data_IF_680843828434
#
_entry.id   IF_680843828434
#
_cell.length_a   1.000
_cell.length_b   1.000
_cell.length_c   1.000
_cell.angle_alpha   90.00
_cell.angle_beta   90.00
_cell.angle_gamma   90.00
#
_symmetry.space_group_name_H-M   'P 1'
#
loop_
_entity.id
_entity.type
_entity.pdbx_description
1 polymer ?
#
# COMPACT_ATOMS: atom_id res chain seq x y z
N UNK A 1 -55.53 -17.45 -30.14
CA UNK A 1 -55.09 -17.76 -31.50
C UNK A 1 -53.94 -18.55 -30.86
N UNK A 2 -53.58 -19.52 -30.96
CA UNK A 2 -52.83 -20.55 -31.19
C UNK A 2 -51.58 -20.37 -31.64
N UNK A 3 -50.52 -21.14 -31.66
CA UNK A 3 -50.25 -22.80 -31.24
C UNK A 3 -48.88 -22.71 -30.78
N UNK A 4 -48.84 -23.88 -30.19
CA UNK A 4 -47.67 -24.33 -30.22
C UNK A 4 -46.83 -24.83 -31.33
N UNK A 5 -45.86 -24.99 -30.84
CA UNK A 5 -44.54 -26.49 -31.27
C UNK A 5 -43.43 -26.77 -29.78
N UNK A 6 -42.88 -27.74 -29.72
CA UNK A 6 -42.19 -28.64 -29.35
C UNK A 6 -40.64 -28.88 -30.54
N UNK A 7 -39.62 -28.62 -29.79
CA UNK A 7 -38.66 -29.90 -30.23
C UNK A 7 -37.77 -30.15 -29.83
N UNK A 8 -36.94 -30.98 -29.07
CA UNK A 8 -35.86 -31.64 -27.91
C UNK A 8 -34.46 -32.09 -29.30
N UNK A 9 -33.69 -31.82 -28.66
CA UNK A 9 -32.45 -32.74 -28.97
C UNK A 9 -31.40 -32.61 -27.89
N UNK A 10 -31.00 -33.92 -27.22
CA UNK A 10 -30.30 -34.38 -26.53
C UNK A 10 -29.05 -34.97 -27.52
N UNK A 11 -28.04 -35.04 -27.61
CA UNK A 11 -26.93 -35.96 -27.72
C UNK A 11 -26.04 -35.73 -26.60
N UNK A 12 -25.75 -37.50 -26.21
CA UNK A 12 -24.83 -37.91 -25.33
C UNK A 12 -23.80 -39.07 -26.41
N UNK A 13 -22.67 -38.81 -26.28
CA UNK A 13 -21.64 -39.34 -26.64
C UNK A 13 -20.41 -39.64 -25.63
N UNK A 14 -20.58 -41.31 -25.42
CA UNK A 14 -19.59 -41.43 -24.13
C UNK A 14 -17.99 -42.19 -24.73
N UNK A 15 -17.36 -41.97 -24.05
CA UNK A 15 -15.40 -42.81 -24.15
C UNK A 15 -15.00 -43.26 -25.16
N UNK A 16 -13.91 -42.89 -25.65
CA UNK A 16 -12.77 -44.02 -25.44
C UNK A 16 -11.64 -43.43 -24.68
N UNK A 17 -11.03 -44.55 -23.88
CA UNK A 17 -9.96 -44.70 -23.17
C UNK A 17 -8.40 -45.32 -24.09
N UNK A 18 -7.64 -44.72 -23.44
CA UNK A 18 -6.57 -45.43 -24.22
C UNK A 18 -5.41 -45.00 -23.26
N UNK A 19 -5.58 -46.09 -22.70
CA UNK A 19 -4.12 -46.07 -21.82
C UNK A 19 -2.83 -46.43 -22.38
N UNK A 20 -2.01 -45.43 -22.16
CA UNK A 20 -0.56 -46.18 -22.88
C UNK A 20 0.41 -45.86 -21.24
N UNK A 21 0.77 -47.28 -21.45
CA UNK A 21 1.99 -47.60 -20.80
C UNK A 21 3.21 -47.40 -21.29
N UNK A 22 4.05 -46.41 -20.81
CA UNK A 22 5.33 -46.88 -21.10
C UNK A 22 6.31 -46.60 -19.82
N UNK A 23 6.91 -47.74 -19.40
CA UNK A 23 7.44 -48.25 -18.43
C UNK A 23 8.79 -48.07 -18.97
N UNK A 24 10.04 -47.30 -18.91
CA UNK A 24 11.41 -47.56 -18.63
C UNK A 24 12.03 -46.94 -17.75
N UNK A 25 12.68 -48.08 -16.63
CA UNK A 25 13.84 -47.86 -15.49
C UNK A 25 14.62 -46.40 -15.44
N UNK A 26 14.74 -46.60 -14.51
CA UNK A 26 15.58 -46.39 -13.62
C UNK A 26 16.85 -46.58 -13.56
N UNK A 27 18.27 -45.80 -13.69
CA UNK A 27 19.45 -46.38 -13.17
C UNK A 27 20.15 -46.10 -11.77
N UNK A 28 19.77 -47.06 -10.93
CA UNK A 28 20.42 -47.25 -9.77
C UNK A 28 21.46 -47.32 -9.92
N UNK A 29 22.71 -47.52 -9.29
CA UNK A 29 24.19 -47.82 -8.31
C UNK A 29 25.21 -46.63 -8.03
N UNK A 30 26.24 -46.91 -7.25
CA UNK A 30 25.87 -46.97 -5.75
C UNK A 30 26.96 -45.97 -5.14
N UNK A 31 27.01 -46.14 -3.57
CA UNK A 31 27.88 -45.39 -3.30
C UNK A 31 29.08 -45.28 -2.88
N UNK A 32 29.57 -44.75 -3.30
CA UNK A 32 31.21 -44.30 -2.32
C UNK A 32 31.76 -42.84 -1.73
N UNK A 33 31.19 -42.54 -0.26
CA UNK A 33 32.35 -41.79 0.07
C UNK A 33 33.67 -42.18 0.31
N UNK A 34 34.89 -41.26 0.21
CA UNK A 34 35.79 -41.36 1.82
C UNK A 34 36.14 -39.88 1.91
N UNK A 35 35.91 -39.02 3.36
CA UNK A 35 36.63 -38.33 3.44
C UNK A 35 38.51 -38.29 3.06
N UNK A 36 38.68 -37.05 2.84
CA UNK A 36 39.78 -36.23 3.40
C UNK A 36 40.20 -34.96 3.16
N UNK A 37 40.66 -34.85 4.09
CA UNK A 37 41.44 -33.08 4.64
C UNK A 37 42.01 -32.36 3.33
N UNK A 38 42.15 -31.35 3.67
CA UNK A 38 43.15 -30.32 2.90
C UNK A 38 42.88 -29.06 2.48
N UNK A 39 43.24 -28.42 3.79
CA UNK A 39 43.20 -26.74 3.95
C UNK A 39 44.49 -26.57 2.91
N UNK A 40 43.91 -25.75 1.98
CA UNK A 40 45.16 -24.87 1.49
C UNK A 40 44.44 -23.23 0.88
N UNK A 41 45.03 -22.33 1.32
CA UNK A 41 44.61 -20.97 1.99
C UNK A 41 45.42 -20.49 0.32
N UNK A 42 44.61 -19.74 -0.26
CA UNK A 42 44.92 -19.00 -1.28
C UNK A 42 45.16 -17.39 -0.78
N UNK A 43 45.68 -16.65 -0.29
CA UNK A 43 45.62 -15.24 -0.03
C UNK A 43 46.35 -14.57 -1.48
N UNK A 44 45.61 -13.98 -1.83
CA UNK A 44 45.95 -12.66 -2.92
C UNK A 44 45.73 -11.44 -2.32
N UNK A 45 47.10 -10.79 -1.58
CA UNK A 45 47.04 -9.30 -1.95
C UNK A 45 46.87 -8.29 -2.44
N UNK A 46 46.37 -7.46 -2.18
CA UNK A 46 45.95 -5.96 -3.23
C UNK A 46 46.74 -5.52 -3.86
N UNK A 47 46.70 -4.73 -4.95
CA UNK A 47 47.72 -4.02 -5.88
C UNK A 47 46.28 -3.17 -6.03
N UNK A 48 46.11 -1.57 -5.70
CA UNK A 48 45.80 -0.31 -6.32
C UNK A 48 47.22 -0.65 -7.18
N UNK A 49 46.63 0.26 -8.65
CA UNK A 49 46.93 1.27 -9.50
C UNK A 49 46.19 2.24 -9.96
N UNK A 50 46.67 3.49 -9.96
CA UNK A 50 46.09 4.69 -10.18
C UNK A 50 45.88 4.27 -12.26
N UNK A 51 44.89 5.33 -11.99
CA UNK A 51 44.71 5.72 -13.38
C UNK A 51 45.71 6.74 -14.34
N UNK A 52 45.86 7.03 -15.84
CA UNK A 52 44.78 8.11 -16.26
C UNK A 52 44.74 8.33 -17.62
N UNK A 53 43.71 8.83 -18.01
CA UNK A 53 43.31 9.50 -19.30
C UNK A 53 42.34 9.40 -19.96
N UNK A 54 41.44 10.06 -19.90
CA UNK A 54 40.27 11.27 -20.60
C UNK A 54 40.24 10.35 -22.12
N UNK A 55 39.08 10.01 -22.42
CA UNK A 55 38.38 10.36 -24.24
C UNK A 55 36.74 10.92 -23.59
N UNK A 56 36.86 11.96 -23.90
CA UNK A 56 35.92 13.02 -24.18
C UNK A 56 34.52 12.61 -25.68
N UNK A 57 33.43 12.37 -25.39
CA UNK A 57 32.44 12.09 -25.97
C UNK A 57 31.04 12.21 -25.60
N UNK A 58 29.81 12.93 -25.57
CA UNK A 58 28.72 12.76 -25.55
C UNK A 58 27.66 12.47 -24.79
N UNK A 59 27.23 13.03 -24.44
CA UNK A 59 26.15 12.93 -22.78
C UNK A 59 25.29 13.93 -22.25
N UNK A 60 24.63 14.90 -22.14
CA UNK A 60 24.21 15.93 -21.51
C UNK A 60 22.97 15.85 -21.33
N UNK A 61 22.96 14.49 -20.04
CA UNK A 61 21.76 14.52 -18.96
C UNK A 61 22.50 13.79 -17.69
N UNK A 62 23.42 13.67 -17.64
CA UNK A 62 23.91 12.46 -16.67
C UNK A 62 24.46 13.21 -15.01
N UNK A 63 24.50 14.94 -15.35
CA UNK A 63 25.59 15.42 -14.16
C UNK A 63 24.86 15.69 -13.39
N UNK A 64 23.33 16.18 -13.00
CA UNK A 64 22.56 16.91 -12.32
C UNK A 64 22.51 15.86 -10.96
N UNK A 65 22.60 14.93 -10.63
CA UNK A 65 21.96 13.96 -9.23
C UNK A 65 23.19 13.59 -8.70
N UNK A 66 24.39 13.98 -8.80
CA UNK A 66 25.57 13.39 -8.17
C UNK A 66 26.56 14.79 -7.55
N UNK A 67 26.42 15.83 -7.67
CA UNK A 67 27.20 16.89 -7.01
C UNK A 67 26.15 17.79 -6.06
N UNK A 68 25.35 16.96 -4.87
CA UNK A 68 24.61 17.83 -3.93
C UNK A 68 25.06 16.80 -2.50
N UNK A 69 26.04 15.95 -2.77
CA UNK A 69 26.69 15.92 -0.93
C UNK A 69 28.26 16.55 -0.97
N UNK A 70 28.62 17.77 -0.73
CA UNK A 70 30.02 17.74 -0.52
C UNK A 70 29.91 18.31 0.61
N UNK A 71 30.04 18.44 1.72
CA UNK A 71 30.56 18.89 3.11
C UNK A 71 31.01 20.08 3.40
N UNK A 72 30.26 21.23 4.18
CA UNK A 72 31.34 22.54 4.71
C UNK A 72 30.71 22.34 6.09
N UNK A 73 31.61 21.68 6.83
CA UNK A 73 31.52 22.80 8.51
C UNK A 73 31.64 23.92 7.98
N UNK A 74 30.40 24.96 8.95
CA UNK A 74 31.25 26.37 9.65
C UNK A 74 29.77 26.52 10.72
N UNK A 75 30.41 26.60 12.25
CA UNK A 75 29.03 26.94 13.44
C UNK A 75 28.81 28.18 13.22
N UNK A 76 27.76 27.67 13.91
CA UNK A 76 26.87 28.74 14.51
C UNK A 76 26.08 28.23 15.64
N UNK A 77 26.13 28.70 16.95
CA UNK A 77 25.63 28.10 17.97
C UNK A 77 24.12 29.45 18.27
N UNK A 78 23.04 28.70 18.29
CA UNK A 78 21.90 29.29 18.68
C UNK A 78 21.38 27.93 20.04
N UNK A 79 21.56 28.85 21.00
CA UNK A 79 20.54 27.83 22.40
C UNK A 79 19.16 28.12 22.22
N UNK A 80 19.03 27.03 22.27
CA UNK A 80 17.27 26.72 22.38
C UNK A 80 17.48 26.09 24.10
N UNK A 81 16.61 26.74 24.91
CA UNK A 81 16.24 26.49 26.12
C UNK A 81 15.36 25.35 26.19
N UNK A 82 15.81 24.06 26.68
CA UNK A 82 14.83 23.45 27.34
C UNK A 82 14.17 23.80 28.94
N UNK A 83 12.99 24.60 28.92
CA UNK A 83 12.34 24.54 30.07
C UNK A 83 11.44 22.90 30.29
N UNK A 84 12.07 21.98 31.03
CA UNK A 84 11.15 21.31 31.67
C UNK A 84 10.42 21.72 32.96
N UNK A 85 9.26 21.27 33.35
CA UNK A 85 8.70 21.16 34.48
C UNK A 85 7.20 21.23 33.92
N UNK A 86 6.52 20.26 34.68
CA UNK A 86 4.96 20.67 35.50
C UNK A 86 3.77 19.75 34.39
N UNK A 87 3.42 18.27 35.28
CA UNK A 87 2.14 17.77 34.73
C UNK A 87 1.02 18.25 34.81
N UNK A 88 0.24 18.05 33.71
CA UNK A 88 -1.43 17.61 33.74
C UNK A 88 -2.31 18.43 32.31
N UNK A 89 -2.34 17.17 31.41
CA UNK A 89 -3.23 17.56 30.18
C UNK A 89 -2.66 17.91 29.01
N UNK A 90 -1.82 16.82 28.10
CA UNK A 90 -1.11 17.31 26.94
C UNK A 90 -2.27 17.38 26.35
N UNK A 91 -4.01 18.01 26.45
CA UNK A 91 -4.62 18.49 25.42
C UNK A 91 -3.99 19.67 24.77
N UNK A 92 -3.96 19.91 23.44
CA UNK A 92 -3.80 21.02 22.86
C UNK A 92 -5.01 22.38 23.03
N UNK A 93 -5.23 23.48 22.86
CA UNK A 93 -5.86 24.10 23.11
C UNK A 93 -7.05 24.29 22.25
N UNK A 94 -7.02 23.91 21.18
CA UNK A 94 -7.68 23.84 20.14
C UNK A 94 -9.17 22.57 20.32
N UNK A 95 -8.30 21.10 21.21
CA UNK A 95 -8.95 20.26 21.55
C UNK A 95 -9.95 20.18 22.66
N UNK A 96 -9.87 21.42 23.61
CA UNK A 96 -10.59 22.08 24.78
C UNK A 96 -11.88 22.89 23.82
N UNK A 97 -11.62 23.55 22.75
CA UNK A 97 -12.72 24.17 22.35
C UNK A 97 -13.53 23.55 21.14
N UNK A 98 -13.16 22.34 20.78
CA UNK A 98 -13.63 21.70 19.89
C UNK A 98 -15.04 20.72 20.24
N UNK A 99 -15.79 21.09 19.24
CA UNK A 99 -17.48 20.97 19.52
C UNK A 99 -17.62 19.38 19.39
N UNK A 100 -17.91 18.72 20.29
CA UNK A 100 -17.89 16.97 21.00
C UNK A 100 -19.57 17.02 20.44
N UNK A 101 -20.27 17.31 19.52
CA UNK A 101 -21.61 16.88 19.19
C UNK A 101 -21.73 15.58 18.67
N UNK A 102 -20.81 14.72 18.02
CA UNK A 102 -20.63 13.85 17.71
C UNK A 102 -20.39 12.27 18.37
N UNK A 103 -20.15 12.89 19.55
CA UNK A 103 -20.01 11.56 20.78
C UNK A 103 -20.50 11.69 21.54
N UNK A 104 -21.50 12.36 21.72
CA UNK A 104 -22.36 12.48 22.56
C UNK A 104 -24.13 12.01 21.90
N UNK A 105 -23.72 11.64 20.46
CA UNK A 105 -25.23 10.91 19.71
C UNK A 105 -25.48 9.57 20.24
N UNK A 106 -26.19 8.90 20.16
CA UNK A 106 -27.31 7.67 20.62
C UNK A 106 -27.71 7.31 19.53
N UNK A 107 -28.05 7.63 17.89
CA UNK A 107 -29.13 7.19 17.00
C UNK A 107 -28.12 7.93 16.26
N UNK A 108 -28.78 7.34 14.75
CA UNK A 108 -28.85 7.74 12.97
C UNK A 108 -29.11 9.30 13.18
N UNK A 109 -30.17 9.31 14.06
CA UNK A 109 -31.13 10.92 14.06
C UNK A 109 -30.05 11.82 14.51
N UNK A 110 -29.68 11.34 15.90
CA UNK A 110 -28.30 12.35 16.20
C UNK A 110 -27.24 12.96 15.45
N UNK A 111 -26.95 11.95 14.81
CA UNK A 111 -25.70 12.01 14.24
C UNK A 111 -26.20 12.97 12.67
N UNK A 112 -26.91 12.59 12.25
CA UNK A 112 -27.37 13.62 10.97
C UNK A 112 -28.16 14.98 11.82
N UNK A 113 -28.19 15.13 12.73
CA UNK A 113 -28.60 16.23 13.08
C UNK A 113 -27.89 16.93 13.60
N UNK A 114 -26.53 16.47 14.06
CA UNK A 114 -25.34 17.24 14.13
C UNK A 114 -24.61 17.59 12.92
N UNK A 115 -24.83 16.69 12.16
CA UNK A 115 -24.45 17.65 10.92
C UNK A 115 -24.54 18.79 10.23
N UNK A 116 -26.24 18.94 10.43
CA UNK A 116 -26.94 19.53 10.29
C UNK A 116 -26.43 21.35 10.77
N UNK A 117 -26.73 20.59 12.21
CA UNK A 117 -26.16 21.90 13.67
C UNK A 117 -25.18 22.36 12.86
N UNK A 118 -23.71 21.72 12.84
CA UNK A 118 -22.75 22.00 12.78
C UNK A 118 -22.15 22.94 11.48
N UNK A 119 -23.17 22.18 10.62
CA UNK A 119 -23.02 23.40 9.43
C UNK A 119 -24.08 24.31 9.42
N UNK A 120 -24.71 24.52 9.96
CA UNK A 120 -26.22 26.12 10.43
C UNK A 120 -25.01 27.37 11.61
N UNK A 121 -24.30 26.21 12.38
CA UNK A 121 -23.15 26.53 13.46
C UNK A 121 -21.96 27.50 12.41
N UNK A 122 -21.77 26.87 10.91
CA UNK A 122 -20.74 27.85 10.41
C UNK A 122 -19.44 27.05 10.42
N UNK A 123 -19.34 25.61 11.04
CA UNK A 123 -18.05 25.15 12.14
C UNK A 123 -17.58 24.47 10.70
N UNK A 124 -18.70 23.93 10.06
CA UNK A 124 -18.59 22.63 9.13
C UNK A 124 -18.83 23.51 7.66
N UNK A 125 -18.48 23.16 6.55
CA UNK A 125 -18.43 23.88 5.27
C UNK A 125 -19.37 22.91 4.19
N UNK A 126 -20.28 23.31 3.60
CA UNK A 126 -21.36 22.76 3.08
C UNK A 126 -20.83 21.32 2.10
N UNK A 127 -19.88 21.50 1.45
CA UNK A 127 -19.20 20.27 0.75
C UNK A 127 -18.84 19.42 1.19
N UNK A 128 -18.07 19.58 2.51
CA UNK A 128 -17.56 18.40 3.66
C UNK A 128 -18.82 17.60 4.62
N UNK A 129 -20.07 18.77 4.67
CA UNK A 129 -21.53 17.97 5.25
C UNK A 129 -21.79 17.34 4.48
N UNK A 130 -22.34 17.54 3.31
CA UNK A 130 -22.84 16.36 2.10
C UNK A 130 -21.52 15.64 2.21
N UNK A 131 -20.45 15.66 1.93
CA UNK A 131 -19.74 14.00 2.14
C UNK A 131 -19.84 13.29 3.51
N UNK A 132 -20.01 13.95 4.23
CA UNK A 132 -20.33 12.96 5.59
C UNK A 132 -21.62 12.34 5.58
N UNK A 133 -22.62 12.94 4.92
CA UNK A 133 -24.02 12.36 5.04
C UNK A 133 -24.29 11.17 4.13
N UNK A 134 -23.48 11.45 2.78
CA UNK A 134 -23.32 10.27 1.91
C UNK A 134 -22.49 8.94 3.00
N UNK A 135 -21.00 9.88 3.31
CA UNK A 135 -20.05 8.51 3.62
C UNK A 135 -21.03 7.92 5.24
N UNK A 136 -22.28 7.93 5.80
CA UNK A 136 -23.13 7.60 6.15
C UNK A 136 -23.62 6.65 6.04
N UNK A 137 -24.00 7.08 4.95
CA UNK A 137 -25.07 5.92 4.50
C UNK A 137 -24.67 4.80 3.68
N UNK A 138 -23.69 4.90 2.87
CA UNK A 138 -23.00 4.15 2.38
C UNK A 138 -22.23 3.21 3.47
N UNK A 139 -21.29 3.49 4.50
CA UNK A 139 -20.68 3.03 5.58
C UNK A 139 -22.28 1.88 6.14
N UNK A 140 -23.18 2.50 7.02
CA UNK A 140 -24.48 1.77 7.07
C UNK A 140 -24.37 1.12 6.42
N UNK A 141 -25.01 0.86 5.23
CA UNK A 141 -25.61 -0.01 4.04
C UNK A 141 -24.39 -1.62 4.19
N UNK A 142 -23.08 -0.79 4.00
CA UNK A 142 -21.77 -1.99 4.13
C UNK A 142 -21.84 -2.74 5.31
N UNK A 143 -22.18 -2.04 6.12
CA UNK A 143 -21.25 -3.16 7.52
C UNK A 143 -23.25 -3.87 7.66
N UNK A 144 -24.33 -2.89 7.48
CA UNK A 144 -25.50 -4.12 7.87
C UNK A 144 -25.19 -5.34 7.24
N UNK A 145 -25.00 -5.11 5.51
CA UNK A 145 -24.77 -6.29 4.85
C UNK A 145 -23.78 -7.71 5.11
N UNK A 146 -22.66 -6.78 5.66
CA UNK A 146 -22.23 -7.99 6.42
C UNK A 146 -22.77 -8.85 7.54
N UNK A 147 -23.97 -8.51 8.02
CA UNK A 147 -25.07 -9.23 8.91
C UNK A 147 -24.26 -9.97 10.50
N UNK A 148 -23.62 -8.82 10.36
CA UNK A 148 -23.36 -8.88 12.26
C UNK A 148 -24.24 -8.75 13.37
N UNK A 149 -24.60 -9.24 14.37
CA UNK A 149 -25.62 -8.95 15.20
C UNK A 149 -26.06 -7.55 15.70
N UNK A 150 -24.62 -6.89 15.53
CA UNK A 150 -24.49 -5.45 16.95
C UNK A 150 -23.67 -4.85 15.70
N UNK A 151 -24.52 -5.04 14.29
CA UNK A 151 -23.96 -4.06 13.42
C UNK A 151 -24.26 -3.05 13.24
N UNK A 152 -25.70 -2.08 14.22
CA UNK A 152 -26.87 -1.00 14.35
C UNK A 152 -25.26 -0.33 15.28
N UNK A 153 -25.35 -0.93 16.04
CA UNK A 153 -24.50 0.08 17.54
C UNK A 153 -23.43 0.20 16.46
N UNK A 154 -22.38 -1.01 15.86
CA UNK A 154 -21.49 -0.42 14.98
C UNK A 154 -21.25 0.68 14.30
N UNK A 155 -22.23 0.61 13.40
CA UNK A 155 -22.35 1.83 12.77
C UNK A 155 -22.60 3.38 13.37
N UNK A 156 -23.39 3.56 14.82
CA UNK A 156 -22.85 4.39 15.25
C UNK A 156 -21.62 4.82 16.19
N UNK A 157 -21.40 3.71 16.60
CA UNK A 157 -19.97 4.18 17.39
C UNK A 157 -18.87 4.39 16.65
N UNK A 158 -18.88 3.53 15.25
CA UNK A 158 -18.17 3.96 14.03
C UNK A 158 -17.96 5.57 13.72
N UNK A 159 -19.03 6.08 13.67
CA UNK A 159 -19.33 6.93 12.77
C UNK A 159 -19.50 8.25 13.36
N UNK A 160 -19.80 7.99 14.73
CA UNK A 160 -19.24 8.91 15.87
C UNK A 160 -18.20 9.49 15.92
N UNK A 161 -17.36 8.79 15.84
CA UNK A 161 -15.48 8.85 16.61
C UNK A 161 -15.42 9.44 14.56
N UNK A 162 -15.40 8.71 13.68
CA UNK A 162 -15.49 9.15 12.65
C UNK A 162 -16.02 10.96 12.12
N UNK A 163 -16.64 11.36 12.28
CA UNK A 163 -17.21 12.60 12.32
C UNK A 163 -17.08 13.46 13.55
N UNK A 164 -16.74 12.88 14.38
CA UNK A 164 -15.88 13.99 15.62
C UNK A 164 -14.79 14.22 14.74
N UNK A 165 -13.64 13.26 14.62
CA UNK A 165 -13.04 13.62 14.31
C UNK A 165 -12.15 14.23 12.25
N UNK A 166 -13.38 14.45 11.77
CA UNK A 166 -13.29 14.81 10.71
C UNK A 166 -13.68 16.48 11.11
N UNK A 167 -15.11 16.79 11.82
CA UNK A 167 -14.74 17.92 12.43
C UNK A 167 -13.56 18.67 12.99
N UNK A 168 -12.85 17.73 14.00
CA UNK A 168 -11.63 18.38 14.52
C UNK A 168 -10.98 18.96 13.46
N UNK A 169 -10.72 17.64 12.33
CA UNK A 169 -10.01 17.78 10.72
C UNK A 169 -10.23 19.37 10.37
N UNK A 170 -11.55 20.17 10.23
CA UNK A 170 -11.85 21.28 9.77
C UNK A 170 -11.70 22.40 10.61
N UNK A 171 -11.84 22.53 11.61
CA UNK A 171 -11.61 23.26 12.85
C UNK A 171 -10.02 23.49 12.93
N UNK A 172 -9.39 22.25 12.90
CA UNK A 172 -7.73 22.82 12.98
C UNK A 172 -6.94 21.40 12.43
N UNK A 173 -6.72 22.45 10.86
CA UNK A 173 -6.10 21.20 9.90
C UNK A 173 -5.00 20.98 10.01
N UNK A 174 -5.32 19.83 10.32
CA UNK A 174 -3.58 18.47 10.68
C UNK A 174 -2.81 18.93 9.41
N UNK A 175 -1.51 19.30 9.59
CA UNK A 175 -0.10 19.51 8.52
C UNK A 175 0.33 18.04 8.55
N UNK A 176 0.85 17.28 7.36
CA UNK A 176 1.50 16.50 7.03
C UNK A 176 2.98 16.73 7.08
N UNK A 177 3.91 16.13 7.76
CA UNK A 177 5.34 16.31 7.16
C UNK A 177 5.95 15.64 6.49
N UNK A 178 6.90 15.74 5.36
CA UNK A 178 7.35 15.03 4.32
C UNK A 178 7.41 13.44 5.03
N UNK A 179 7.97 12.88 6.14
CA UNK A 179 7.90 11.77 6.72
C UNK A 179 7.19 11.73 7.71
N UNK A 180 5.72 11.42 7.35
CA UNK A 180 4.49 11.40 8.80
C UNK A 180 4.35 10.25 9.88
N UNK A 181 4.45 10.24 10.66
CA UNK A 181 4.74 8.96 11.88
C UNK A 181 3.09 9.05 12.38
N UNK A 182 2.61 7.32 11.96
CA UNK A 182 1.19 7.37 12.78
C UNK A 182 0.70 8.03 14.12
N UNK A 183 -0.11 9.02 14.13
CA UNK A 183 -0.45 9.54 15.95
C UNK A 183 -1.28 8.62 16.45
N UNK A 184 -0.56 7.82 17.63
CA UNK A 184 -1.16 7.18 18.63
C UNK A 184 -1.90 7.51 19.43
N UNK A 185 -1.26 9.01 20.04
CA UNK A 185 -1.69 10.01 21.18
C UNK A 185 -1.92 11.49 21.27
N UNK A 186 -2.82 12.12 21.71
CA UNK A 186 -3.79 11.30 22.77
C UNK A 186 -4.86 10.68 22.13
N UNK A 187 -5.37 10.79 21.08
CA UNK A 187 -5.59 9.63 20.45
C UNK A 187 -5.38 8.64 19.40
N UNK A 188 -5.69 7.44 19.45
CA UNK A 188 -4.59 6.74 18.87
C UNK A 188 -5.44 6.50 17.53
N UNK A 189 -5.32 7.30 16.27
CA UNK A 189 -5.83 7.06 14.85
C UNK A 189 -5.80 6.01 14.50
N UNK A 190 -4.44 4.81 14.05
CA UNK A 190 -4.22 3.69 14.10
C UNK A 190 -5.07 2.84 14.34
N UNK A 191 -5.28 2.54 15.55
CA UNK A 191 -6.70 1.49 16.42
C UNK A 191 -7.78 2.69 15.64
N UNK A 192 -7.97 3.40 15.92
CA UNK A 192 -9.62 4.58 15.05
C UNK A 192 -9.48 3.92 13.68
N UNK A 193 -8.51 3.58 12.97
CA UNK A 193 -8.90 3.22 11.04
C UNK A 193 -9.32 1.95 11.20
N UNK A 194 -8.65 0.89 11.81
CA UNK A 194 -8.50 0.10 12.24
C UNK A 194 -9.78 -0.92 12.63
N UNK A 195 -10.72 -0.30 13.46
CA UNK A 195 -11.92 -0.75 14.33
C UNK A 195 -13.10 -0.01 13.03
N UNK A 196 -12.46 1.28 12.65
CA UNK A 196 -13.93 1.84 11.31
C UNK A 196 -13.39 0.50 10.12
N UNK A 197 -12.61 -0.07 9.79
CA UNK A 197 -12.12 -0.56 8.60
C UNK A 197 -12.78 -2.00 8.68
N UNK A 198 -12.36 -2.44 9.57
CA UNK A 198 -12.49 -4.19 10.20
C UNK A 198 -14.09 -4.48 9.66
N UNK A 199 -15.33 -4.16 9.99
CA UNK A 199 -16.55 -4.57 9.82
C UNK A 199 -16.65 -4.36 8.11
N UNK A 200 -15.59 -3.87 7.84
CA UNK A 200 -16.04 -3.75 5.76
C UNK A 200 -14.93 -4.92 5.38
N UNK A 201 -14.31 -5.60 6.09
CA UNK A 201 -13.58 -7.20 5.32
C UNK A 201 -14.78 -8.27 5.98
N UNK A 202 -14.62 -8.64 4.78
CA UNK A 202 -15.51 -10.20 4.78
C UNK A 202 -14.02 -11.12 5.16
N UNK A 203 -13.62 -11.46 6.73
CA UNK A 203 -12.90 -12.06 6.46
C UNK A 203 -12.59 -13.91 6.06
N UNK A 204 -14.17 -14.26 6.06
CA UNK A 204 -14.47 -15.53 5.73
C UNK A 204 -14.22 -15.77 4.21
N UNK A 205 -14.58 -14.58 3.68
CA UNK A 205 -13.83 -14.76 2.27
C UNK A 205 -12.80 -13.74 1.78
N UNK A 206 -11.55 -13.56 2.35
CA UNK A 206 -10.62 -13.03 2.77
C UNK A 206 -9.06 -13.79 2.58
N UNK A 207 -8.29 -13.58 1.96
CA UNK A 207 -7.39 -14.71 1.63
C UNK A 207 -5.60 -13.81 1.42
N UNK A 208 -4.48 -14.46 2.12
CA UNK A 208 -3.62 -14.41 2.09
C UNK A 208 -2.49 -15.32 1.71
N UNK A 209 -1.97 -14.70 0.24
CA UNK A 209 -0.68 -15.48 -0.76
C UNK A 209 0.36 -15.31 0.16
N UNK A 210 1.27 -16.65 0.60
CA UNK A 210 2.63 -17.10 0.79
C UNK A 210 2.32 -16.15 2.05
N UNK A 211 1.56 -16.22 2.82
CA UNK A 211 2.12 -15.29 4.11
C UNK A 211 2.92 -16.02 5.11
N UNK A 212 4.13 -16.85 4.68
CA UNK A 212 5.42 -17.19 5.20
C UNK A 212 6.60 -16.18 5.09
N UNK A 213 6.04 -15.29 3.73
CA UNK A 213 7.21 -14.96 3.58
C UNK A 213 7.56 -13.43 4.25
N UNK A 214 5.98 -13.02 4.87
CA UNK A 214 6.13 -11.70 5.70
C UNK A 214 7.08 -12.03 6.92
N UNK A 215 6.77 -13.13 7.31
CA UNK A 215 7.55 -13.66 8.50
C UNK A 215 9.30 -13.24 8.52
N UNK A 216 9.36 -13.75 6.97
CA UNK A 216 11.20 -13.12 6.29
C UNK A 216 11.33 -11.74 6.24
N UNK A 217 10.69 -11.03 6.28
CA UNK A 217 10.48 -9.72 5.85
C UNK A 217 11.00 -9.02 7.09
N UNK A 218 10.12 -9.41 8.36
CA UNK A 218 10.91 -9.33 9.83
C UNK A 218 11.61 -9.69 10.06
N UNK A 219 11.97 -10.88 10.08
CA UNK A 219 13.37 -11.18 10.13
C UNK A 219 14.67 -10.19 9.48
N UNK A 220 14.58 -10.13 8.20
CA UNK A 220 15.49 -8.89 7.23
C UNK A 220 15.54 -7.48 7.90
N UNK A 221 14.05 -6.95 8.25
CA UNK A 221 14.28 -5.65 9.10
C UNK A 221 14.66 -5.68 10.17
N UNK A 222 14.50 -7.02 10.91
CA UNK A 222 15.02 -6.91 12.08
C UNK A 222 17.05 -7.16 12.33
N UNK A 223 17.47 -7.67 10.83
CA UNK A 223 18.98 -7.56 10.35
C UNK A 223 19.68 -6.11 10.13
N UNK A 224 18.16 -4.89 10.16
CA UNK A 224 18.58 -3.79 9.99
C UNK A 224 18.40 -3.64 7.90
N UNK A 225 18.04 -4.60 7.26
CA UNK A 225 17.95 -4.86 5.79
C UNK A 225 16.96 -3.86 5.64
N UNK A 226 16.77 -2.99 4.40
CA UNK A 226 15.49 -2.25 3.85
C UNK A 226 14.37 -3.42 2.93
N UNK A 227 13.01 -2.83 3.11
CA UNK A 227 11.94 -4.14 2.39
C UNK A 227 11.53 -3.14 1.51
N UNK A 228 11.44 -2.90 0.55
CA UNK A 228 10.59 -1.90 -0.58
C UNK A 228 9.25 -3.09 -1.09
N UNK A 229 8.42 -2.56 -1.25
CA UNK A 229 7.17 -3.79 -1.47
C UNK A 229 6.18 -2.95 -2.52
N UNK A 230 6.85 -3.20 -3.90
CA UNK A 230 6.02 -2.73 -5.52
C UNK A 230 4.75 -3.33 -4.94
N UNK A 231 4.08 -2.86 -5.05
CA UNK A 231 2.44 -3.18 -5.30
C UNK A 231 1.42 -2.36 -6.25
N UNK A 232 0.10 -3.23 -6.82
CA UNK A 232 -0.98 -2.57 -7.29
C UNK A 232 -1.64 -1.47 -6.21
N UNK A 233 -2.47 -0.70 -6.10
CA UNK A 233 -2.98 0.23 -5.66
C UNK A 233 -4.89 0.19 -5.84
N UNK A 234 -5.63 0.11 -4.72
CA UNK A 234 -7.17 -0.02 -5.38
C UNK A 234 -8.11 0.66 -4.53
N UNK A 235 -8.01 1.36 -3.14
CA UNK A 235 -8.74 1.75 -2.27
C UNK A 235 -7.75 2.70 -1.61
N UNK A 236 -8.27 3.94 -1.07
CA UNK A 236 -7.65 4.54 0.07
C UNK A 236 -7.77 3.96 1.31
N UNK A 237 -8.16 2.91 1.81
CA UNK A 237 -8.28 2.19 2.43
C UNK A 237 -7.29 0.60 2.66
N UNK A 238 -6.11 0.41 1.72
CA UNK A 238 -5.22 -0.02 1.32
C UNK A 238 -4.31 -0.85 2.65
N UNK A 239 -3.95 0.46 2.98
CA UNK A 239 -2.74 0.35 4.39
C UNK A 239 -3.34 -0.36 5.66
N UNK A 240 -4.82 -0.08 5.51
CA UNK A 240 -5.42 -0.49 6.75
C UNK A 240 -5.58 -2.10 6.53
N UNK A 241 -6.18 -2.36 5.41
CA UNK A 241 -6.65 -3.84 4.31
C UNK A 241 -4.97 -4.69 4.81
N UNK A 242 -3.92 -3.98 4.31
CA UNK A 242 -3.13 -4.79 4.92
C UNK A 242 -2.38 -5.03 6.03
N UNK A 243 -2.91 -4.15 7.33
CA UNK A 243 -2.93 -4.27 8.13
C UNK A 243 -3.70 -5.27 9.22
N UNK A 244 -4.63 -5.54 8.61
CA UNK A 244 -5.84 -6.19 9.47
C UNK A 244 -5.66 -7.80 9.09
N UNK A 245 -5.22 -7.81 7.56
CA UNK A 245 -5.31 -9.28 6.94
C UNK A 245 -3.78 -9.83 7.47
N UNK A 246 -2.72 -8.70 8.17
CA UNK A 246 -1.88 -9.91 8.77
C UNK A 246 -1.75 -9.64 10.32
N UNK A 247 -2.80 -8.67 10.93
CA UNK A 247 -2.47 -8.55 12.55
C UNK A 247 -2.43 -9.96 13.14
N UNK A 248 -2.26 -10.85 12.55
CA UNK A 248 -2.86 -12.73 13.89
C UNK A 248 -0.96 -12.40 14.01
N UNK A 249 -0.44 -12.85 12.36
CA UNK A 249 0.79 -13.64 12.28
C UNK A 249 1.71 -12.59 12.09
N UNK A 250 1.68 -11.18 11.46
CA UNK A 250 2.74 -10.71 11.11
C UNK A 250 2.18 -8.90 11.58
N UNK A 251 2.28 -8.92 13.01
CA UNK A 251 1.56 -7.19 13.28
C UNK A 251 2.58 -6.64 13.17
N UNK A 252 3.67 -6.55 12.92
CA UNK A 252 5.11 -5.77 13.24
C UNK A 252 4.94 -4.67 11.63
N UNK A 253 4.55 -5.42 10.81
CA UNK A 253 4.16 -5.27 9.32
C UNK A 253 3.08 -3.91 9.23
N UNK A 254 2.30 -4.33 10.05
CA UNK A 254 0.76 -3.23 9.73
C UNK A 254 1.18 -2.21 10.45
N UNK A 255 1.91 -2.22 11.58
CA UNK A 255 2.43 -0.57 12.18
C UNK A 255 3.48 -0.57 11.91
N UNK A 256 4.24 -0.59 11.25
CA UNK A 256 5.43 -0.25 10.70
C UNK A 256 6.20 0.04 9.16
N UNK A 257 4.95 -0.25 8.31
CA UNK A 257 4.51 0.22 7.27
C UNK A 257 4.70 1.15 6.99
N UNK A 258 5.91 1.89 6.11
CA UNK A 258 5.33 3.42 5.63
C UNK A 258 4.94 3.58 4.28
N UNK A 259 4.06 4.10 3.83
CA UNK A 259 2.94 3.98 2.92
C UNK A 259 3.25 5.51 1.61
N UNK A 260 4.32 5.29 0.96
CA UNK A 260 4.24 6.51 -0.12
C UNK A 260 2.82 6.79 -0.48
N UNK A 261 2.32 7.81 0.12
CA UNK A 261 0.98 8.42 -0.69
C UNK A 261 0.66 10.02 -0.87
N UNK A 262 -0.46 9.86 -1.51
CA UNK A 262 -0.63 10.91 -2.63
C UNK A 262 -1.04 12.45 -1.82
N UNK A 263 -1.24 13.76 -2.58
CA UNK A 263 -1.73 14.77 -1.81
C UNK A 263 -3.40 14.80 -1.61
N UNK A 264 -3.97 13.82 -2.32
CA UNK A 264 -5.77 13.82 -2.04
C UNK A 264 -5.92 13.44 -0.65
N UNK A 265 -5.44 12.10 -0.11
CA UNK A 265 -5.40 11.23 1.23
C UNK A 265 -5.05 12.43 2.52
N UNK A 266 -4.62 13.52 2.30
CA UNK A 266 -3.39 14.22 3.40
C UNK A 266 -3.85 15.96 2.96
N UNK A 267 -5.13 15.80 2.25
CA UNK A 267 -5.47 17.07 1.66
C UNK A 267 -7.18 17.31 2.32
N UNK A 268 -8.21 16.31 1.83
CA UNK A 268 -9.16 16.04 2.18
C UNK A 268 -9.59 15.50 3.57
N UNK A 269 -10.65 16.77 4.13
CA UNK A 269 -11.08 16.71 5.51
C UNK A 269 -11.51 15.06 6.12
N UNK A 270 -12.42 14.53 5.13
CA UNK A 270 -12.79 12.89 5.25
C UNK A 270 -11.37 12.26 5.33
N UNK A 271 -10.59 12.36 4.47
CA UNK A 271 -9.60 11.27 4.67
C UNK A 271 -8.73 11.41 5.93
N UNK A 272 -8.19 12.77 6.07
CA UNK A 272 -7.25 12.92 6.69
C UNK A 272 -7.11 12.27 8.15
N UNK A 273 -7.84 12.15 9.32
CA UNK A 273 -8.09 11.01 10.41
C UNK A 273 -7.53 9.85 9.78
N UNK A 274 -8.12 9.19 8.83
CA UNK A 274 -7.57 7.72 8.33
C UNK A 274 -5.87 7.68 8.04
N UNK A 275 -5.39 8.66 7.41
CA UNK A 275 -4.12 9.13 6.98
C UNK A 275 -3.21 9.39 8.47
N UNK A 276 -3.76 10.43 9.13
CA UNK A 276 -3.08 10.36 10.44
C UNK A 276 -3.09 9.05 11.11
N UNK A 277 -3.69 7.93 11.03
CA UNK A 277 -3.79 6.86 11.67
C UNK A 277 -2.13 6.07 11.06
N UNK A 278 -1.33 6.53 9.88
CA UNK A 278 -0.58 5.44 9.20
C UNK A 278 0.70 6.27 9.23
N UNK A 279 1.81 5.62 9.10
CA UNK A 279 3.35 6.34 8.41
C UNK A 279 3.14 6.29 6.93
N UNK A 280 3.34 7.88 6.83
CA UNK A 280 3.56 8.07 5.53
C UNK A 280 4.54 8.74 4.72
N UNK A 281 4.72 8.74 3.70
CA UNK A 281 6.03 9.86 2.91
C UNK A 281 5.12 10.16 1.71
N UNK A 282 4.94 11.31 2.21
CA UNK A 282 3.69 12.32 2.07
C UNK A 282 4.44 12.71 0.34
N UNK A 283 3.71 12.23 -1.08
CA UNK A 283 4.60 12.91 -1.84
C UNK A 283 3.09 12.90 -2.84
N UNK A 284 3.63 14.38 -4.07
CA UNK A 284 2.04 14.82 -4.58
C UNK A 284 2.49 13.98 -6.15
N UNK A 285 1.72 13.65 -6.63
CA UNK A 285 1.17 12.42 -7.22
C UNK A 285 1.98 13.16 -8.82
N UNK A 286 2.45 12.20 -9.56
CA UNK A 286 2.45 12.73 -11.27
C UNK A 286 1.38 13.10 -12.07
N UNK A 287 0.31 12.08 -11.12
CA UNK A 287 -0.99 12.54 -12.09
C UNK A 287 -1.76 13.55 -11.69
N UNK A 288 -1.55 14.29 -11.05
CA UNK A 288 -1.87 15.39 -10.26
C UNK A 288 -0.51 16.28 -10.47
N UNK A 289 0.02 16.22 -10.41
CA UNK A 289 1.37 17.62 -11.17
C UNK A 289 1.02 18.64 -11.49
N UNK A 290 0.22 18.84 -12.80
CA UNK A 290 0.11 19.83 -13.56
C UNK A 290 -1.53 20.17 -13.45
N UNK A 291 -2.52 19.70 -12.70
CA UNK A 291 -3.94 19.84 -12.29
C UNK A 291 -3.89 21.55 -12.25
N UNK A 292 -2.50 22.12 -11.06
CA UNK A 292 -3.02 23.33 -11.08
C UNK A 292 -1.14 23.91 -11.51
N UNK A 293 -0.88 24.75 -12.46
CA UNK A 293 0.43 25.19 -12.96
C UNK A 293 1.06 25.97 -12.08
N UNK A 294 0.20 26.75 -11.01
CA UNK A 294 1.27 27.92 -10.09
C UNK A 294 1.58 26.57 -9.03
N UNK A 295 1.23 25.90 -8.80
CA UNK A 295 1.79 24.71 -7.12
C UNK A 295 2.71 23.56 -8.24
N UNK A 296 2.49 23.25 -9.47
CA UNK A 296 3.81 22.83 -9.68
C UNK A 296 5.70 22.81 -9.13
N UNK A 297 5.89 24.07 -9.13
CA UNK A 297 7.07 24.11 -8.26
C UNK A 297 7.12 23.97 -6.95
N UNK A 298 5.96 24.11 -5.77
CA UNK A 298 5.55 24.17 -5.02
C UNK A 298 5.78 22.45 -4.27
N UNK A 299 4.86 21.85 -5.23
CA UNK A 299 4.54 20.26 -5.42
C UNK A 299 6.33 19.65 -5.54
N UNK A 300 6.87 19.88 -6.44
CA UNK A 300 8.53 19.10 -7.09
C UNK A 300 9.08 19.79 -6.01
N UNK A 301 9.27 20.69 -5.16
CA UNK A 301 9.97 21.21 -3.82
C UNK A 301 9.66 20.40 -3.00
N UNK A 302 8.27 19.96 -2.62
CA UNK A 302 8.01 18.91 -1.66
C UNK A 302 8.44 17.68 -2.12
N UNK A 303 7.70 16.81 -2.70
CA UNK A 303 8.66 16.21 -3.34
C UNK A 303 10.49 15.42 -3.01
N UNK A 304 11.14 16.94 -3.16
CA UNK A 304 12.12 16.91 -3.55
C UNK A 304 13.01 16.47 -1.68
N UNK A 305 12.02 17.02 -0.93
CA UNK A 305 12.36 17.14 0.44
C UNK A 305 11.49 15.59 0.93
N UNK A 306 10.66 15.10 0.75
CA UNK A 306 10.20 13.67 1.38
C UNK A 306 11.03 12.59 0.56
N UNK A 307 11.61 12.78 -0.67
CA UNK A 307 12.84 11.91 -1.15
C UNK A 307 14.22 12.13 -0.45
N UNK A 308 14.61 12.72 -0.14
CA UNK A 308 15.89 13.34 1.04
C UNK A 308 15.58 12.30 2.70
N UNK A 309 14.34 12.67 3.04
CA UNK A 309 13.74 11.87 3.90
C UNK A 309 13.72 10.57 3.89
N UNK A 310 13.34 9.99 3.12
CA UNK A 310 13.31 8.49 2.89
C UNK A 310 14.63 8.46 2.36
N UNK A 311 15.63 8.85 1.74
CA UNK A 311 17.28 8.13 1.82
C UNK A 311 17.56 7.91 3.06
N UNK A 312 17.68 8.94 3.62
CA UNK A 312 17.75 9.10 5.15
C UNK A 312 17.39 8.37 5.93
N UNK A 313 16.02 7.83 6.29
CA UNK A 313 15.42 6.61 6.48
C UNK A 313 16.11 5.52 5.77
N UNK A 314 16.25 5.40 4.75
CA UNK A 314 17.18 4.07 4.28
C UNK A 314 18.31 4.02 4.62
N UNK A 315 18.89 4.90 5.12
CA UNK A 315 20.52 5.02 5.34
C UNK A 315 20.78 4.43 6.24
N UNK A 316 19.80 4.24 7.49
CA UNK A 316 19.29 3.90 8.88
C UNK A 316 19.05 2.28 9.15
N UNK A 317 19.02 2.07 7.99
CA UNK A 317 18.38 0.42 7.45
C UNK A 317 17.55 0.17 8.02
N UNK A 318 16.55 -0.99 8.59
CA UNK A 318 15.23 -1.90 8.65
C UNK A 318 13.83 -1.02 8.64
N UNK A 319 13.96 -0.28 7.04
CA UNK A 319 12.54 0.53 6.62
C UNK A 319 12.03 -0.71 5.86
N UNK A 320 10.74 -0.24 6.46
CA UNK A 320 9.68 -1.24 5.65
C UNK A 320 8.92 -0.10 4.87
N UNK A 321 9.18 -0.33 3.13
CA UNK A 321 8.14 0.68 2.37
C UNK A 321 7.44 0.17 1.69
N UNK A 322 5.95 0.70 1.59
CA UNK A 322 5.13 0.35 0.39
C UNK A 322 4.99 1.40 -0.18
N UNK A 323 4.98 1.31 -1.95
CA UNK A 323 4.74 2.24 -2.68
C UNK A 323 4.03 1.18 -4.20
N UNK A 324 3.11 2.11 -4.68
CA UNK A 324 2.31 1.86 -6.15
C UNK A 324 2.65 2.38 -7.16
N UNK A 325 3.69 1.88 -7.94
CA UNK A 325 3.98 3.02 -8.80
C UNK A 325 3.17 3.30 -10.05
N UNK A 326 2.35 2.84 -10.32
CA UNK A 326 1.43 3.30 -11.00
C UNK A 326 0.78 4.75 -10.41
N UNK A 327 0.99 5.27 -9.42
CA UNK A 327 0.56 6.48 -8.66
C UNK A 327 -0.72 6.86 -8.78
N UNK A 328 -1.71 5.92 -8.55
CA UNK A 328 -3.04 6.04 -8.15
C UNK A 328 -3.71 4.32 -8.36
N UNK A 329 -5.05 4.57 -8.22
CA UNK A 329 -5.89 3.51 -7.59
C UNK A 329 -5.93 2.46 -9.00
N UNK A 330 -5.85 1.46 -9.24
CA UNK A 330 -6.76 0.39 -10.16
C UNK A 330 -8.02 1.42 -10.95
N UNK A 331 -8.33 0.80 -12.37
CA UNK A 331 -9.59 1.12 -12.60
C UNK A 331 -10.02 0.01 -12.94
N UNK A 332 -11.62 -0.08 -13.19
CA UNK A 332 -12.16 -1.36 -14.13
C UNK A 332 -11.81 -0.76 -15.72
N UNK A 333 -11.66 -1.93 -16.55
CA UNK A 333 -11.65 -1.50 -18.28
C UNK A 333 -12.93 -1.11 -18.40
N UNK A 334 -13.07 0.17 -19.32
CA UNK A 334 -14.23 0.71 -19.80
C UNK A 334 -15.19 -0.11 -20.16
N UNK A 335 -14.64 -1.35 -21.07
CA UNK A 335 -15.46 -2.12 -21.91
C UNK A 335 -15.78 -3.23 -21.31
N UNK A 336 -15.13 -3.77 -20.55
CA UNK A 336 -15.55 -5.26 -19.96
C UNK A 336 -16.25 -5.22 -18.35
N UNK A 337 -15.44 -4.20 -17.70
CA UNK A 337 -15.56 -3.71 -16.16
C UNK A 337 -14.73 -4.54 -15.54
N UNK A 338 -14.20 -4.88 -15.99
CA UNK A 338 -12.72 -6.00 -15.03
C UNK A 338 -11.96 -5.49 -14.92
N UNK A 339 -11.19 -5.75 -13.38
CA UNK A 339 -10.33 -4.66 -12.88
C UNK A 339 -9.04 -5.34 -12.51
N UNK A 340 -8.14 -5.02 -13.16
CA UNK A 340 -6.41 -5.45 -13.07
C UNK A 340 -5.67 -4.35 -12.53
N UNK A 341 -4.26 -4.39 -11.92
CA UNK A 341 -3.23 -3.82 -11.60
C UNK A 341 -3.11 -2.84 -12.23
N UNK A 342 -3.15 -1.54 -12.21
CA UNK A 342 -2.71 -0.48 -13.33
C UNK A 342 -1.20 -0.41 -13.67
N UNK A 343 -0.48 -0.36 -14.62
CA UNK A 343 0.63 -0.30 -15.40
C UNK A 343 1.46 0.56 -15.00
N UNK A 344 2.76 -0.04 -14.31
CA UNK A 344 3.70 0.80 -13.17
C UNK A 344 4.47 1.73 -14.20
N UNK A 345 4.47 3.19 -13.18
CA UNK A 345 5.86 3.69 -14.22
C UNK A 345 7.10 3.46 -13.50
N UNK A 346 7.94 2.92 -14.75
CA UNK A 346 9.09 2.00 -14.92
C UNK A 346 10.10 3.06 -13.87
N UNK A 347 9.94 4.38 -14.48
CA UNK A 347 10.91 4.99 -13.75
C UNK A 347 10.44 5.48 -12.40
N UNK A 348 9.74 5.27 -11.58
CA UNK A 348 9.61 5.08 -10.26
C UNK A 348 9.35 3.83 -9.52
N UNK A 349 9.80 2.73 -10.29
CA UNK A 349 10.23 2.03 -9.94
C UNK A 349 12.11 1.64 -9.63
N UNK A 350 12.63 1.94 -10.60
CA UNK A 350 14.03 1.80 -10.73
C UNK A 350 14.64 3.54 -9.92
N UNK A 351 13.57 4.46 -9.47
CA UNK A 351 14.24 5.53 -8.75
C UNK A 351 14.26 4.69 -7.12
N UNK A 352 13.68 3.87 -6.64
CA UNK A 352 13.21 2.88 -5.53
C UNK A 352 14.36 2.24 -5.49
N UNK A 353 14.30 1.13 -6.47
CA UNK A 353 15.68 0.35 -6.94
C UNK A 353 16.86 1.07 -6.41
N UNK A 354 17.36 2.19 -7.06
CA UNK A 354 18.56 2.69 -6.99
C UNK A 354 18.53 3.83 -5.17
N UNK A 355 17.81 3.76 -4.69
CA UNK A 355 17.55 4.68 -3.40
C UNK A 355 18.17 3.78 -2.64
N UNK A 356 17.79 2.41 -2.89
CA UNK A 356 17.61 0.96 -1.84
C UNK A 356 19.65 0.67 -2.09
N UNK A 357 19.55 0.72 -3.42
CA UNK A 357 21.28 0.38 -3.37
C UNK A 357 22.28 1.27 -3.32
N UNK A 358 21.92 2.76 -3.18
CA UNK A 358 22.95 3.81 -2.99
C UNK A 358 22.54 3.54 -0.79
N UNK A 359 21.50 3.15 -0.47
CA UNK A 359 21.77 3.49 0.81
C UNK A 359 22.43 2.88 1.86
N UNK A 360 23.10 2.38 1.17
CA UNK A 360 24.30 1.47 2.08
C UNK A 360 24.04 0.25 2.73
N UNK A 361 22.74 0.23 3.19
CA UNK A 361 22.02 -1.12 4.07
C UNK A 361 21.89 -1.95 2.71
N UNK A 362 21.94 -3.09 3.18
CA UNK A 362 21.14 -4.25 2.07
C UNK A 362 19.72 -3.42 1.97
N UNK A 363 19.01 -3.67 0.61
CA UNK A 363 18.02 -4.29 0.94
C UNK A 363 16.77 -5.11 -0.79
N UNK A 364 16.05 -4.76 -0.04
CA UNK A 364 14.94 -5.83 -1.12
C UNK A 364 14.06 -5.28 -1.72
N UNK A 365 13.55 -5.96 -2.70
CA UNK A 365 11.80 -5.29 -3.44
C UNK A 365 11.37 -6.37 -4.05
N UNK A 366 10.23 -6.30 -3.15
CA UNK A 366 9.21 -7.86 -3.31
C UNK A 366 7.90 -7.20 -4.59
N UNK A 367 7.47 -7.77 -5.34
CA UNK A 367 6.31 -7.75 -5.82
C UNK A 367 4.97 -8.28 -5.20
N UNK A 368 4.16 -7.13 -4.61
CA UNK A 368 2.92 -7.15 -3.73
C UNK A 368 1.58 -7.34 -4.60
N UNK A 369 0.09 -8.17 -4.55
CA UNK A 369 -0.70 -7.47 -4.76
C UNK A 369 -1.84 -7.44 -3.70
N UNK A 370 -2.69 -6.49 -4.21
CA UNK A 370 -4.11 -6.42 -3.65
C UNK A 370 -4.83 -6.58 -4.14
N UNK A 371 -6.39 -6.97 -3.89
CA UNK A 371 -7.64 -7.17 -4.14
C UNK A 371 -8.11 -6.52 -2.86
N UNK A 372 -8.83 -5.21 -2.80
CA UNK A 372 -9.72 -4.35 -1.92
C UNK A 372 -10.68 -3.40 -2.46
N UNK A 373 -10.55 -3.53 -3.80
CA UNK A 373 -11.72 -1.85 -4.90
C UNK A 373 -12.96 -2.22 -4.25
N UNK A 374 -13.41 -3.30 -3.93
CA UNK A 374 -15.30 -3.16 -3.30
C UNK A 374 -15.32 -2.87 -2.23
N UNK A 375 -14.60 -2.48 -1.05
CA UNK A 375 -14.87 -2.25 -0.20
C UNK A 375 -14.55 -0.56 -0.33
N UNK A 376 -13.92 -0.02 -1.14
CA UNK A 376 -14.00 1.40 -1.11
C UNK A 376 -13.34 1.28 -2.52
N UNK A 377 -14.31 1.75 -3.96
CA UNK A 377 -13.48 1.68 -4.82
C UNK A 377 -13.40 3.00 -5.54
N UNK A 378 -12.61 3.44 -6.28
CA UNK A 378 -12.45 5.30 -6.89
C UNK A 378 -13.45 4.90 -7.79
N UNK A 379 -13.70 6.46 -8.12
CA UNK A 379 -14.34 6.74 -9.37
C UNK A 379 -13.93 6.23 -10.84
N UNK A 380 -14.91 5.34 -11.87
CA UNK A 380 -14.32 4.86 -12.66
C UNK A 380 -13.08 5.47 -13.37
N UNK A 381 -13.84 7.35 -13.41
CA UNK A 381 -12.43 7.99 -14.37
C UNK A 381 -11.50 9.00 -13.05
N UNK A 382 -10.13 9.17 -13.70
CA UNK A 382 -9.92 10.20 -12.74
C UNK A 382 -10.55 11.40 -12.37
N UNK A 383 -11.01 11.60 -11.47
CA UNK A 383 -11.66 13.25 -11.07
C UNK A 383 -10.50 13.94 -11.08
N UNK A 384 -10.77 15.62 -11.37
CA UNK A 384 -9.80 16.46 -11.14
C UNK A 384 -9.97 17.25 -9.53
N UNK A 385 -11.07 17.08 -9.22
CA UNK A 385 -11.41 17.66 -7.75
C UNK A 385 -11.58 17.22 -7.02
N UNK A 386 -11.02 17.56 -5.48
CA UNK A 386 -11.19 16.72 -4.36
C UNK A 386 -12.78 16.82 -3.89
N UNK A 387 -13.11 15.28 -3.11
CA UNK A 387 -14.60 15.40 -2.68
C UNK A 387 -15.04 14.00 -3.54
N UNK A 388 -14.51 13.11 -4.55
CA UNK A 388 -14.54 12.02 -5.29
C UNK A 388 -16.24 10.99 -4.08
N UNK A 389 -16.66 10.87 -5.02
CA UNK A 389 -18.20 9.98 -4.83
C UNK A 389 -17.66 8.81 -3.88
N UNK A 390 -18.13 8.94 -2.47
CA UNK A 390 -17.82 8.18 -1.10
C UNK A 390 -18.47 6.41 -1.46
N UNK A 391 -18.29 5.74 -2.09
CA UNK A 391 -18.63 4.19 -2.35
C UNK A 391 -18.22 3.49 -1.05
N UNK A 392 -18.64 2.58 -0.61
CA UNK A 392 -18.53 1.70 0.48
C UNK A 392 -19.06 0.24 0.19
N UNK A 393 -18.26 -0.75 0.35
CA UNK A 393 -19.18 -1.94 0.67
C UNK A 393 -18.41 -2.70 1.10
N UNK A 394 -19.02 -4.24 2.00
CA UNK A 394 -19.03 -5.25 2.39
C UNK A 394 -18.19 -6.27 1.45
N UNK A 395 -16.98 -6.48 1.64
CA UNK A 395 -16.67 -7.66 0.62
C UNK A 395 -15.42 -8.56 1.26
N UNK A 396 -15.07 -9.84 0.38
CA UNK A 396 -13.70 -10.54 0.84
C UNK A 396 -12.38 -9.78 0.11
N UNK A 397 -11.41 -9.26 0.98
CA UNK A 397 -10.66 -9.14 0.06
C UNK A 397 -9.00 -9.93 0.05
N UNK A 398 -8.24 -9.64 -0.49
CA UNK A 398 -6.88 -10.52 -0.91
C UNK A 398 -5.69 -9.89 -0.92
N UNK A 399 -4.56 -9.99 0.09
CA UNK A 399 -3.31 -9.65 -0.22
C UNK A 399 -2.28 -11.02 -0.52
N UNK A 400 -0.92 -10.70 -1.70
CA UNK A 400 -0.13 -11.39 -2.02
C UNK A 400 0.83 -10.79 -1.99
N UNK A 401 1.85 -11.63 -1.60
CA UNK A 401 3.71 -11.29 -1.89
C UNK A 401 3.94 -12.47 -2.80
N UNK A 402 5.25 -12.71 -3.38
CA UNK A 402 6.27 -13.47 -4.39
C UNK A 402 7.79 -13.00 -3.87
N UNK A 403 8.19 -13.98 -4.29
CA UNK A 403 9.56 -13.80 -3.24
C UNK A 403 10.17 -12.60 -4.49
N UNK A 404 11.51 -11.92 -3.58
CA UNK A 404 12.13 -10.76 -4.45
C UNK A 404 12.53 -10.98 -5.55
N UNK A 405 12.61 -10.03 -6.44
CA UNK A 405 13.17 -10.16 -7.83
C UNK A 405 14.32 -9.73 -7.94
N UNK A 406 15.36 -10.40 -7.91
CA UNK A 406 16.66 -9.61 -8.17
C UNK A 406 16.92 -8.59 -9.73
N UNK A 407 17.50 -7.69 -9.49
CA UNK A 407 17.59 -6.93 -10.60
C UNK A 407 19.26 -7.24 -11.61
N UNK A 408 19.57 -7.63 -11.01
CA UNK A 408 21.03 -8.27 -11.84
C UNK A 408 20.28 -9.73 -12.40
N UNK A 409 19.54 -10.55 -12.27
CA UNK A 409 19.35 -12.20 -12.68
C UNK A 409 18.19 -11.41 -14.34
N UNK A 410 17.18 -10.48 -14.29
CA UNK A 410 16.19 -10.26 -14.73
C UNK A 410 16.88 -9.49 -16.01
N UNK A 411 18.14 -8.37 -15.43
CA UNK A 411 18.22 -7.98 -16.65
C UNK A 411 19.96 -8.57 -17.02
N UNK A 412 19.93 -9.53 -17.19
CA UNK A 412 21.50 -10.02 -17.41
C UNK A 412 21.26 -9.86 -18.61
N UNK A 413 20.72 -10.36 -19.43
CA UNK A 413 20.69 -10.24 -21.16
C UNK A 413 20.80 -8.10 -21.34
N UNK A 414 20.25 -7.62 -20.87
CA UNK A 414 19.76 -5.89 -21.32
C UNK A 414 20.97 -5.79 -21.73
N UNK A 415 20.74 -5.01 -23.00
CA UNK A 415 22.22 -4.30 -23.75
C UNK A 415 22.04 -2.69 -23.34
N UNK A 416 21.51 -2.32 -22.49
CA UNK A 416 21.78 -0.99 -21.98
C UNK A 416 20.72 -0.81 -20.41
N UNK A 417 21.08 0.80 -20.14
CA UNK A 417 20.33 0.63 -18.65
C UNK A 417 18.86 0.74 -19.23
N UNK A 418 18.14 1.29 -20.02
CA UNK A 418 16.40 1.88 -20.74
C UNK A 418 16.39 0.94 -20.33
N UNK A 419 16.43 -0.14 -21.10
CA UNK A 419 16.30 -1.54 -21.30
C UNK A 419 16.04 -2.39 -20.48
N UNK A 420 17.16 -2.47 -19.35
CA UNK A 420 16.93 -2.97 -18.41
C UNK A 420 16.00 -2.54 -17.14
N UNK A 421 16.28 -1.35 -17.40
CA UNK A 421 14.62 -0.60 -16.03
C UNK A 421 13.41 -0.82 -16.91
N UNK A 422 12.97 -0.79 -17.94
CA UNK A 422 11.55 -1.46 -18.53
C UNK A 422 11.51 -3.18 -18.03
N UNK A 423 12.65 -3.53 -18.43
CA UNK A 423 12.66 -4.89 -18.11
C UNK A 423 12.19 -5.93 -16.74
N UNK A 424 13.13 -4.89 -15.93
CA UNK A 424 12.78 -5.24 -14.34
C UNK A 424 11.21 -4.68 -13.86
N UNK A 425 10.94 -3.58 -14.48
CA UNK A 425 9.15 -2.76 -14.02
C UNK A 425 8.54 -4.45 -14.39
N UNK A 426 8.80 -4.26 -15.53
CA UNK A 426 7.64 -6.04 -16.13
C UNK A 426 7.33 -6.75 -15.25
N UNK A 427 9.19 -7.40 -15.07
CA UNK A 427 8.84 -8.65 -14.11
C UNK A 427 8.30 -8.36 -12.48
N UNK A 428 8.45 -7.01 -12.08
CA UNK A 428 7.79 -6.82 -10.75
C UNK A 428 6.15 -6.96 -11.21
N UNK A 429 5.76 -6.39 -12.01
CA UNK A 429 4.60 -5.91 -12.58
C UNK A 429 3.53 -7.36 -12.85
N UNK A 430 4.58 -8.30 -13.75
CA UNK A 430 3.99 -9.52 -14.49
C UNK A 430 3.47 -10.33 -13.06
N UNK A 431 4.76 -10.40 -12.06
CA UNK A 431 4.49 -10.92 -10.48
C UNK A 431 2.97 -10.69 -9.68
N UNK A 432 3.31 -9.34 -9.80
CA UNK A 432 1.95 -8.39 -8.88
C UNK A 432 0.51 -8.91 -9.86
N UNK A 433 0.39 -9.02 -11.03
CA UNK A 433 -0.85 -9.48 -11.84
C UNK A 433 -0.61 -11.24 -11.44
N UNK A 434 -0.19 -11.90 -11.52
CA UNK A 434 0.16 -13.57 -11.29
C UNK A 434 -0.77 -13.64 -9.95
N UNK A 435 -0.14 -12.44 -9.04
CA UNK A 435 -0.61 -13.20 -7.72
C UNK A 435 -2.11 -12.07 -7.51
N UNK A 436 -2.75 -11.02 -8.16
CA UNK A 436 -3.96 -10.37 -8.75
C UNK A 436 -4.72 -11.57 -8.86
N UNK A 437 -4.55 -12.31 -9.65
CA UNK A 437 -5.46 -13.19 -10.70
C UNK A 437 -5.18 -14.47 -9.63
N UNK A 438 -4.83 -14.80 -9.29
CA UNK A 438 -5.14 -15.72 -7.83
C UNK A 438 -5.84 -14.97 -6.85
N UNK A 439 -5.77 -14.45 -6.16
CA UNK A 439 -6.58 -13.54 -5.46
C UNK A 439 -8.30 -12.89 -5.97
N UNK A 440 -7.89 -12.89 -7.38
CA UNK A 440 -9.23 -12.54 -8.10
C UNK A 440 -10.27 -14.13 -7.70
N UNK A 441 -9.45 -15.17 -8.60
CA UNK A 441 -9.84 -16.76 -8.28
C UNK A 441 -10.87 -16.74 -7.42
N UNK A 442 -9.75 -16.86 -6.02
CA UNK A 442 -10.28 -16.97 -4.64
C UNK A 442 -11.39 -16.36 -4.54
N UNK A 443 -11.59 -15.52 -4.53
CA UNK A 443 -12.64 -14.32 -4.23
C UNK A 443 -13.48 -14.08 -5.05
N UNK A 444 -13.54 -13.25 -6.21
CA UNK A 444 -14.60 -13.34 -7.19
C UNK A 444 -15.08 -14.55 -7.95
N UNK A 445 -14.51 -15.20 -7.69
CA UNK A 445 -14.68 -16.60 -8.60
C UNK A 445 -14.80 -17.83 -7.72
N UNK A 446 -14.65 -17.44 -6.36
CA UNK A 446 -15.30 -18.04 -5.06
C UNK A 446 -14.35 -19.78 -4.76
N UNK A 447 -13.00 -19.64 -5.42
CA UNK A 447 -12.21 -20.72 -5.54
C UNK A 447 -11.77 -21.16 -3.90
N UNK A 448 -11.29 -19.93 -3.00
CA UNK A 448 -11.17 -19.96 -2.25
C UNK A 448 -9.62 -20.23 -2.28
N UNK A 449 -9.33 -21.16 -1.09
CA UNK A 449 -7.70 -21.99 -1.23
C UNK A 449 -7.49 -23.01 -2.25
N UNK A 450 -8.74 -23.38 -2.63
CA UNK A 450 -8.29 -23.95 -4.20
C UNK A 450 -7.99 -23.29 -5.26
N UNK A 451 -7.66 -21.76 -5.50
CA UNK A 451 -7.18 -21.33 -6.43
C UNK A 451 -5.34 -21.55 -6.29
N UNK A 452 -5.27 -21.49 -5.15
CA UNK A 452 -3.83 -21.78 -4.84
C UNK A 452 -3.19 -22.32 -6.41
N UNK A 453 -1.88 -21.79 -6.59
CA UNK A 453 -0.92 -22.39 -7.48
C UNK A 453 0.14 -22.40 -7.09
N UNK A 454 0.83 -23.46 -8.20
CA UNK A 454 2.95 -23.34 -7.70
C UNK A 454 3.57 -21.74 -7.18
N UNK A 455 3.14 -21.05 -7.03
CA UNK A 455 3.98 -19.81 -6.68
C UNK A 455 3.06 -19.18 -6.07
N UNK A 456 1.79 -19.11 -5.71
CA UNK A 456 0.91 -18.79 -4.54
C UNK A 456 0.25 -19.50 -3.83
N UNK A 457 0.37 -19.38 -2.73
CA UNK A 457 -0.48 -20.50 -1.34
C UNK A 457 -1.18 -19.73 -0.66
N UNK A 458 -1.98 -19.94 -1.01
CA UNK A 458 -3.20 -19.01 -0.19
C UNK A 458 -3.50 -19.35 1.19
N UNK A 459 -3.64 -18.63 2.03
CA UNK A 459 -4.20 -18.66 3.88
C UNK A 459 -5.21 -18.37 4.37
N UNK A 460 -5.72 -18.34 5.63
CA UNK A 460 -6.67 -17.19 6.12
C UNK A 460 -5.94 -17.31 7.42
N UNK A 461 -4.81 -16.51 7.79
CA UNK A 461 -4.26 -16.70 9.00
C UNK A 461 -4.80 -15.91 10.30
N UNK A 462 -6.32 -15.87 10.07
CA UNK A 462 -6.89 -15.82 11.51
C UNK A 462 -8.08 -16.44 11.88
N UNK A 463 -8.33 -17.63 10.81
CA UNK A 463 -9.01 -18.47 11.40
C UNK A 463 -8.78 -19.55 11.97
#
# INVERSE_FOLDING_TARGET
MTLTFSSSSAATVAVAAATVTSSVRVPVYPLASPSLTGFVSFRLTAKKLLSPLRSRGGGASVRAMSELVQDKKSSAEASIAFNDAGESSNTTPSELNHSRTFLDARSEQDLLSGIKKEAEAGRLPANVASGMEELYWNYKYAVLSGGASRAEETVISNMSVAFDRMLLGVEDPYTFSPYHKAVREPFDYYLFVHTYIRPLIDFKNSYVGNASIFSELEDKIRQGQNIILISNHQSEADPAVISLLLEAQSPFIGENIKCVAGDRVITDPLCKPFSMGRNLICVYSKKHMNDDPELVDMKRKANTRSLKEMATMLRSGGQLIWIAPSGGRDRPNPSTGEWFPAPFDSSSVDNMRRLVEHSGAPGHIYPMSLLCYDIMPPPPQVEKEIGEKRLVGFHGTGLSIAPEISFSDVTADCKNPNEAKEVYSQALYNSVNEQYQTLNSAIKHRRGVEASTSTVSLSQPWN
#
